data_IF_953293931450
#
_entry.id   IF_953293931450
#
_cell.length_a   1.000
_cell.length_b   1.000
_cell.length_c   1.000
_cell.angle_alpha   90.00
_cell.angle_beta   90.00
_cell.angle_gamma   90.00
#
_symmetry.space_group_name_H-M   'P 1'
#
loop_
_entity.id
_entity.type
_entity.pdbx_description
1 polymer ?
#
# COMPACT_ATOMS: atom_id res chain seq x y z
N UNK A 1 -8.92 12.55 24.06
CA UNK A 1 -8.34 13.56 23.23
C UNK A 1 -9.45 13.81 22.26
N UNK A 2 -9.69 14.71 21.86
CA UNK A 2 -10.42 15.48 21.14
C UNK A 2 -9.50 15.40 19.74
N UNK A 3 -9.76 14.87 18.94
CA UNK A 3 -9.36 14.90 17.10
C UNK A 3 -9.75 16.23 16.54
N UNK A 4 -8.80 17.29 16.87
CA UNK A 4 -9.05 18.02 15.73
C UNK A 4 -9.02 17.47 14.37
N UNK A 5 -10.19 18.05 13.84
CA UNK A 5 -9.95 17.27 12.59
C UNK A 5 -8.63 18.54 12.00
N UNK A 6 -8.30 17.70 11.38
CA UNK A 6 -6.59 18.32 10.67
C UNK A 6 -7.36 19.12 9.60
N UNK A 7 -6.73 20.19 9.21
CA UNK A 7 -6.47 20.83 8.29
C UNK A 7 -5.67 20.11 7.21
N UNK A 8 -6.06 19.87 5.55
CA UNK A 8 -5.96 19.07 5.16
C UNK A 8 -6.01 19.88 3.38
N UNK A 9 -6.48 21.14 3.89
CA UNK A 9 -6.55 22.10 2.67
C UNK A 9 -5.97 23.71 3.00
N UNK A 10 -5.04 24.00 2.25
CA UNK A 10 -4.01 25.13 2.00
C UNK A 10 -4.71 26.18 1.48
N UNK A 11 -5.12 27.07 1.52
CA UNK A 11 -5.44 28.33 0.65
C UNK A 11 -4.07 29.28 0.61
N UNK A 12 -3.58 29.45 -0.37
CA UNK A 12 -2.36 30.81 -0.48
C UNK A 12 -2.27 31.26 -2.01
N UNK A 13 -2.51 32.79 -1.92
CA UNK A 13 -2.79 33.82 -3.32
C UNK A 13 -4.08 32.81 -3.79
N UNK A 14 -3.49 32.92 -5.18
CA UNK A 14 -4.48 31.74 -6.09
C UNK A 14 -4.31 30.27 -6.33
N UNK A 15 -3.61 29.87 -5.31
CA UNK A 15 -3.65 28.51 -4.60
C UNK A 15 -3.96 28.02 -4.09
N UNK A 16 -4.42 26.17 -4.15
CA UNK A 16 -5.08 25.68 -3.21
C UNK A 16 -4.17 24.39 -3.17
N UNK A 17 -3.56 23.63 -1.64
CA UNK A 17 -2.97 22.79 -1.67
C UNK A 17 -3.93 21.93 -0.94
N UNK A 18 -4.40 20.25 -1.04
CA UNK A 18 -4.62 19.68 -0.55
C UNK A 18 -3.97 18.45 0.10
N UNK A 19 -3.48 18.03 0.75
CA UNK A 19 -3.24 16.85 0.96
C UNK A 19 -3.90 15.78 1.50
N UNK A 20 -3.98 14.62 0.62
CA UNK A 20 -4.80 13.17 1.04
C UNK A 20 -4.25 12.24 1.34
N UNK A 21 -4.32 11.18 2.48
CA UNK A 21 -4.31 9.94 1.96
C UNK A 21 -4.95 9.20 1.26
N UNK A 22 -4.70 8.29 0.26
CA UNK A 22 -5.27 7.73 -0.95
C UNK A 22 -4.72 6.13 -0.89
N UNK A 23 -5.55 5.30 -1.09
CA UNK A 23 -5.97 3.73 -1.85
C UNK A 23 -5.30 4.26 -2.97
N UNK A 24 -3.98 3.97 -3.47
CA UNK A 24 -3.84 3.72 -5.26
C UNK A 24 -4.49 2.11 -5.86
N UNK A 25 -5.56 2.22 -6.39
CA UNK A 25 -6.17 0.71 -6.68
C UNK A 25 -6.18 0.61 -8.41
N UNK A 26 -5.70 1.75 -8.90
CA UNK A 26 -5.72 2.04 -10.50
C UNK A 26 -5.21 0.80 -11.11
N UNK A 27 -4.51 -0.95 -10.32
CA UNK A 27 -4.61 -1.50 -10.71
C UNK A 27 -4.83 -2.69 -9.97
N UNK A 28 -6.04 -3.42 -9.61
CA UNK A 28 -6.63 -3.92 -8.09
C UNK A 28 -5.79 -5.57 -8.33
N UNK A 29 -5.35 -5.36 -9.53
CA UNK A 29 -4.55 -6.71 -9.88
C UNK A 29 -2.69 -6.74 -10.27
N UNK A 30 -2.39 -5.66 -9.87
CA UNK A 30 -0.93 -5.76 -10.39
C UNK A 30 -0.07 -4.71 -8.52
N UNK A 31 -1.00 -3.74 -8.40
CA UNK A 31 0.00 -3.02 -7.25
C UNK A 31 -1.38 -2.35 -6.51
N UNK A 32 -1.71 -2.90 -4.84
CA UNK A 32 -2.39 -2.11 -4.33
C UNK A 32 -1.43 -1.10 -3.27
N UNK A 33 -1.23 0.38 -3.83
CA UNK A 33 -0.50 1.05 -3.38
C UNK A 33 -1.33 1.94 -2.41
N UNK A 34 -0.54 2.82 -1.38
CA UNK A 34 -0.84 4.13 -0.70
C UNK A 34 -0.27 4.78 -0.10
N UNK A 35 -0.39 6.22 0.53
CA UNK A 35 0.28 7.35 0.81
C UNK A 35 -0.67 8.38 1.16
N UNK A 36 0.68 9.46 0.47
CA UNK A 36 -0.20 11.16 0.43
C UNK A 36 -0.18 11.17 -1.00
N UNK A 37 -0.84 12.21 -1.69
CA UNK A 37 -1.19 12.68 -2.65
C UNK A 37 -1.31 14.22 -2.33
N UNK A 38 -0.79 14.91 -2.75
CA UNK A 38 -0.52 16.45 -2.43
C UNK A 38 -0.99 17.25 -3.95
N UNK A 39 -2.56 17.60 -4.20
CA UNK A 39 -2.69 18.27 -5.08
C UNK A 39 -2.29 19.90 -5.12
N UNK A 40 -2.12 20.29 -6.21
CA UNK A 40 -2.34 21.85 -6.31
C UNK A 40 -3.26 22.17 -7.17
N UNK A 41 -4.38 22.82 -6.88
CA UNK A 41 -5.56 23.25 -7.36
C UNK A 41 -5.65 25.36 -7.51
N UNK A 42 -6.15 25.72 -8.74
CA UNK A 42 -6.24 27.16 -8.97
C UNK A 42 -7.46 27.03 -9.71
N UNK A 43 -7.89 28.37 -9.62
CA UNK A 43 -9.44 28.28 -10.72
C UNK A 43 -8.29 28.61 -12.72
N UNK A 44 -8.93 27.55 -13.51
CA UNK A 44 -8.40 27.78 -14.72
C UNK A 44 -9.98 27.60 -15.11
N UNK A 45 -10.34 28.08 -16.29
CA UNK A 45 -11.10 28.34 -17.02
C UNK A 45 -12.72 28.06 -16.18
N UNK A 46 -12.88 28.82 -15.34
CA UNK A 46 -13.88 28.67 -15.06
C UNK A 46 -14.21 27.98 -13.70
N UNK A 47 -13.41 26.88 -13.29
CA UNK A 47 -13.18 26.07 -12.57
C UNK A 47 -12.29 25.88 -12.21
N UNK A 48 -12.54 25.01 -10.37
CA UNK A 48 -11.18 24.43 -9.93
C UNK A 48 -10.62 23.17 -10.46
N UNK A 49 -9.23 23.45 -10.66
CA UNK A 49 -8.59 22.66 -11.31
C UNK A 49 -7.01 21.86 -10.90
N UNK A 50 -6.75 20.55 -10.97
CA UNK A 50 -5.66 20.05 -10.25
C UNK A 50 -4.46 20.80 -11.62
N UNK A 51 -3.52 21.39 -11.01
CA UNK A 51 -2.83 21.56 -11.92
C UNK A 51 -1.21 21.07 -12.17
N UNK A 52 -0.98 20.65 -10.32
CA UNK A 52 0.01 19.67 -10.12
C UNK A 52 -0.53 18.64 -8.85
N UNK A 53 0.07 17.45 -9.43
CA UNK A 53 -0.14 16.66 -7.97
C UNK A 53 1.38 16.00 -7.89
N UNK A 54 1.31 15.51 -6.65
CA UNK A 54 2.65 14.81 -6.14
C UNK A 54 1.99 13.39 -5.69
N UNK A 55 2.43 12.27 -6.07
CA UNK A 55 2.47 11.11 -5.36
C UNK A 55 3.45 10.84 -4.35
N UNK A 56 3.54 10.60 -3.06
CA UNK A 56 4.27 10.32 -2.19
C UNK A 56 3.37 9.17 -1.95
N UNK A 57 3.61 8.09 -2.40
CA UNK A 57 3.12 6.55 -2.37
C UNK A 57 4.03 5.72 -1.61
N UNK A 58 3.93 4.33 -1.16
CA UNK A 58 4.67 3.55 -0.91
C UNK A 58 5.69 3.12 -2.21
N UNK A 59 5.30 2.50 -3.37
CA UNK A 59 5.83 2.04 -4.47
C UNK A 59 6.03 3.73 -5.81
N UNK A 60 4.90 3.50 -5.80
CA UNK A 60 4.62 4.67 -7.01
C UNK A 60 4.83 6.31 -6.11
N UNK A 61 6.32 6.42 -6.48
CA UNK A 61 6.30 8.08 -6.24
C UNK A 61 6.67 8.84 -7.32
N UNK A 62 5.99 10.07 -7.55
CA UNK A 62 5.83 10.85 -9.00
C UNK A 62 5.57 12.20 -8.53
N UNK A 63 5.23 12.83 -9.53
CA UNK A 63 4.89 13.98 -9.78
C UNK A 63 3.86 14.25 -11.51
N UNK A 64 3.05 15.11 -10.94
CA UNK A 64 1.79 14.95 -12.65
C UNK A 64 1.78 16.56 -13.10
N UNK A 65 2.52 16.73 -13.86
CA UNK A 65 2.37 18.83 -14.42
C UNK A 65 0.78 18.55 -15.29
N UNK A 66 -0.02 19.06 -14.79
CA UNK A 66 -1.01 19.76 -15.51
C UNK A 66 -2.04 18.08 -16.04
N UNK A 67 -2.35 17.40 -14.76
CA UNK A 67 -3.33 16.11 -14.37
C UNK A 67 -4.69 16.94 -15.46
N UNK A 68 -5.26 17.88 -15.04
CA UNK A 68 -6.73 18.89 -15.69
C UNK A 68 -6.04 18.96 -17.17
N UNK A 69 -4.98 19.19 -17.67
CA UNK A 69 -4.65 20.12 -18.76
C UNK A 69 -4.81 19.27 -19.97
N UNK A 70 -5.74 19.01 -20.71
CA UNK A 70 -6.11 18.29 -21.93
C UNK A 70 -5.21 19.10 -23.49
N UNK A 71 -4.93 20.27 -22.97
CA UNK A 71 -3.61 20.39 -24.22
C UNK A 71 -2.02 21.00 -23.41
N UNK A 72 -2.03 19.97 -22.58
CA UNK A 72 -0.47 20.22 -22.36
C UNK A 72 0.10 20.39 -23.29
N UNK A 73 1.78 21.41 -23.75
CA UNK A 73 2.37 20.94 -24.77
C UNK A 73 3.39 19.80 -24.24
N UNK A 74 3.40 18.95 -25.72
CA UNK A 74 4.52 17.93 -26.05
C UNK A 74 6.00 18.37 -25.28
N UNK A 75 6.33 19.21 -24.83
CA UNK A 75 7.89 19.43 -24.29
C UNK A 75 8.84 18.29 -23.72
N UNK A 76 8.27 17.22 -24.44
CA UNK A 76 9.32 15.58 -23.82
C UNK A 76 10.12 15.84 -24.69
N UNK A 77 11.39 14.81 -24.45
CA UNK A 77 12.47 13.99 -25.07
C UNK A 77 11.70 13.80 -26.55
N UNK A 78 12.11 13.76 -27.49
CA UNK A 78 11.69 13.65 -28.87
C UNK A 78 11.81 12.00 -28.87
N UNK A 79 12.30 11.57 -28.15
CA UNK A 79 12.88 9.97 -28.04
C UNK A 79 10.91 9.46 -27.69
N UNK A 80 10.57 10.15 -26.61
CA UNK A 80 9.61 9.84 -25.73
C UNK A 80 7.91 10.48 -26.34
N UNK A 81 7.90 11.28 -27.29
CA UNK A 81 6.88 12.12 -27.67
C UNK A 81 6.24 10.90 -28.35
N UNK A 82 4.86 11.19 -27.98
CA UNK A 82 3.60 10.10 -27.90
C UNK A 82 3.81 8.90 -26.93
N UNK A 83 4.51 9.13 -26.15
CA UNK A 83 4.88 7.85 -25.20
C UNK A 83 4.49 8.50 -23.68
N UNK A 84 4.58 9.65 -23.57
CA UNK A 84 4.69 10.22 -22.15
C UNK A 84 3.39 9.67 -21.67
N UNK A 85 3.29 8.87 -20.66
CA UNK A 85 2.25 8.24 -20.01
C UNK A 85 1.17 9.43 -19.53
N UNK A 86 0.34 9.49 -20.53
CA UNK A 86 -0.69 9.90 -20.27
C UNK A 86 -1.48 9.25 -19.24
N UNK A 87 -1.81 9.76 -17.99
CA UNK A 87 -2.51 9.31 -16.45
C UNK A 87 -3.34 8.72 -17.46
N UNK A 88 -3.85 7.25 -17.00
CA UNK A 88 -5.17 6.75 -17.52
C UNK A 88 -6.02 7.83 -16.82
N UNK A 89 -6.65 8.56 -18.15
CA UNK A 89 -7.91 9.41 -18.20
C UNK A 89 -7.71 10.93 -17.95
N UNK A 90 -6.29 11.72 -18.33
CA UNK A 90 -6.20 12.86 -18.45
C UNK A 90 -5.04 13.18 -19.35
N UNK A 91 -4.80 14.63 -19.76
CA UNK A 91 -3.75 14.89 -20.57
C UNK A 91 -2.61 15.37 -19.84
N UNK A 92 -1.86 15.02 -18.60
CA UNK A 92 -1.34 15.15 -17.81
C UNK A 92 0.31 14.36 -18.48
N UNK A 93 1.55 15.29 -17.79
CA UNK A 93 2.81 14.67 -17.80
C UNK A 93 3.21 13.84 -16.31
N UNK A 94 3.62 12.86 -16.37
CA UNK A 94 3.87 11.58 -14.95
C UNK A 94 5.05 11.99 -15.37
N UNK A 95 5.74 11.96 -14.62
CA UNK A 95 7.28 11.66 -13.93
C UNK A 95 7.51 11.10 -12.70
N UNK A 96 8.46 9.99 -12.57
CA UNK A 96 9.17 9.38 -11.35
C UNK A 96 9.89 9.61 -10.48
N UNK A 97 9.94 10.21 -9.20
CA UNK A 97 10.42 9.78 -8.16
C UNK A 97 12.00 9.16 -8.11
N UNK A 98 13.00 8.81 -7.95
CA UNK A 98 14.14 7.80 -7.89
C UNK A 98 14.19 7.77 -6.44
N UNK A 99 13.63 7.31 -5.34
CA UNK A 99 13.88 6.76 -4.33
C UNK A 99 15.30 6.97 -3.74
N UNK A 100 16.43 6.51 -4.57
CA UNK A 100 17.55 6.36 -4.63
C UNK A 100 18.19 7.46 -4.27
N UNK A 101 17.89 8.43 -5.00
CA UNK A 101 18.72 9.70 -5.44
C UNK A 101 18.07 11.44 -4.33
N UNK A 102 16.47 10.82 -4.90
CA UNK A 102 16.02 11.71 -4.33
C UNK A 102 15.16 11.75 -2.76
N UNK A 103 15.36 10.48 -2.35
CA UNK A 103 14.86 10.43 -0.71
C UNK A 103 13.42 10.16 -0.23
N UNK A 104 13.45 10.77 0.59
CA UNK A 104 11.75 11.15 1.26
C UNK A 104 10.85 11.44 0.53
N UNK A 105 9.98 11.26 -0.55
CA UNK A 105 9.23 12.08 -1.17
C UNK A 105 8.06 12.91 -0.78
N UNK A 106 7.94 12.52 0.52
CA UNK A 106 7.14 13.79 0.75
C UNK A 106 8.45 15.36 1.30
N UNK A 107 9.94 15.18 1.91
CA UNK A 107 10.87 15.82 2.13
C UNK A 107 11.34 16.60 0.54
N UNK A 108 11.34 15.77 -0.33
CA UNK A 108 11.37 16.09 -1.74
C UNK A 108 10.38 17.33 -2.51
N UNK A 109 9.24 16.80 -1.77
CA UNK A 109 8.01 17.64 -2.93
C UNK A 109 7.84 18.92 -1.68
N UNK A 110 8.46 19.03 -0.88
CA UNK A 110 7.97 19.78 0.15
C UNK A 110 9.17 21.16 -0.57
N UNK A 111 10.48 20.55 -1.04
CA UNK A 111 11.58 21.44 -1.48
C UNK A 111 11.83 21.86 -2.59
N UNK A 112 10.63 20.97 -3.70
CA UNK A 112 10.22 21.42 -4.52
C UNK A 112 9.41 22.72 -4.55
N UNK A 113 8.23 22.42 -4.07
CA UNK A 113 7.25 23.50 -4.20
C UNK A 113 8.02 24.54 -3.32
N UNK A 114 8.60 24.62 -2.75
CA UNK A 114 9.39 25.99 -1.87
C UNK A 114 10.38 26.86 -3.27
N UNK A 115 10.89 25.56 -4.00
CA UNK A 115 12.50 26.24 -4.74
C UNK A 115 11.77 26.16 -6.34
N UNK A 116 10.88 25.67 -7.40
CA UNK A 116 10.40 25.22 -8.18
C UNK A 116 8.69 25.18 -8.56
N UNK A 117 7.84 25.88 -7.55
CA UNK A 117 6.53 25.73 -8.15
C UNK A 117 6.23 26.95 -9.16
N UNK A 118 6.24 27.86 -9.19
CA UNK A 118 6.70 28.90 -10.24
C UNK A 118 6.67 28.13 -11.23
N UNK A 119 7.73 27.43 -11.39
CA UNK A 119 8.47 26.72 -12.93
C UNK A 119 7.71 25.44 -13.79
N UNK A 120 7.06 25.20 -12.24
CA UNK A 120 6.64 23.82 -12.33
C UNK A 120 4.96 24.22 -12.99
N UNK A 121 4.21 25.43 -12.43
CA UNK A 121 2.96 25.75 -12.96
C UNK A 121 3.19 26.02 -14.21
N UNK A 122 4.17 26.89 -14.74
CA UNK A 122 4.29 27.52 -16.09
C UNK A 122 4.18 26.46 -17.13
N UNK A 123 4.74 25.22 -16.85
CA UNK A 123 5.30 23.80 -17.46
C UNK A 123 3.68 22.60 -17.48
N UNK A 124 3.36 23.07 -16.82
CA UNK A 124 1.70 22.75 -16.21
C UNK A 124 0.53 23.24 -17.18
N UNK A 125 1.12 24.50 -18.14
CA UNK A 125 0.15 25.44 -19.00
C UNK A 125 0.05 26.71 -18.63
N UNK A 126 -0.15 26.70 -17.20
CA UNK A 126 -0.59 28.04 -16.62
C UNK A 126 0.25 29.16 -15.89
N UNK A 127 0.75 29.89 -17.39
CA UNK A 127 1.93 30.99 -16.77
C UNK A 127 1.27 32.09 -16.25
N UNK A 128 0.02 32.40 -16.88
CA UNK A 128 -0.54 33.66 -15.81
C UNK A 128 -1.59 33.40 -14.34
N UNK A 129 -1.11 32.31 -13.86
CA UNK A 129 -1.53 31.59 -12.27
C UNK A 129 0.25 31.68 -12.20
N UNK A 130 1.12 31.52 -12.32
CA UNK A 130 2.52 31.60 -11.62
C UNK A 130 2.81 32.83 -11.60
N UNK A 131 2.37 33.83 -12.32
CA UNK A 131 2.72 34.90 -12.29
C UNK A 131 2.26 35.74 -10.91
N UNK A 132 1.05 35.34 -10.59
CA UNK A 132 0.13 35.73 -9.57
C UNK A 132 0.92 34.63 -7.82
N UNK A 133 2.02 33.83 -7.99
CA UNK A 133 1.92 33.18 -6.99
C UNK A 133 3.15 34.23 -6.51
N UNK A 134 2.86 34.14 -4.60
CA UNK A 134 3.81 34.53 -3.83
C UNK A 134 4.50 33.41 -3.31
N UNK A 135 6.02 33.54 -3.50
CA UNK A 135 6.82 32.55 -3.11
C UNK A 135 7.26 32.58 -1.48
N UNK A 136 6.85 33.86 -0.86
CA UNK A 136 7.33 34.23 0.66
C UNK A 136 5.84 33.59 0.94
N UNK A 137 4.75 33.99 0.89
CA UNK A 137 3.59 32.91 0.92
C UNK A 137 3.23 31.53 0.94
N UNK A 138 3.91 31.30 0.22
CA UNK A 138 4.45 29.83 -0.21
C UNK A 138 5.52 29.20 0.88
N UNK A 139 6.13 30.11 1.30
CA UNK A 139 7.20 29.19 2.12
C UNK A 139 6.54 29.24 3.49
N UNK A 140 5.96 29.98 4.12
CA UNK A 140 4.86 30.44 5.10
C UNK A 140 4.17 29.10 5.78
N UNK A 141 3.54 28.49 4.11
CA UNK A 141 2.52 27.41 4.64
C UNK A 141 2.97 26.10 4.50
N UNK A 142 4.67 26.17 3.79
CA UNK A 142 4.82 24.94 3.85
C UNK A 142 5.44 23.58 5.29
N UNK A 143 5.71 24.44 5.76
CA UNK A 143 5.71 23.58 7.46
C UNK A 143 4.59 23.30 8.04
N UNK A 144 3.70 24.02 7.60
CA UNK A 144 1.63 23.30 8.33
C UNK A 144 1.82 22.08 7.07
N UNK A 145 1.95 22.23 5.74
CA UNK A 145 1.75 21.48 4.68
C UNK A 145 2.51 19.69 4.76
N UNK A 146 3.99 20.06 5.32
CA UNK A 146 4.96 18.81 5.55
C UNK A 146 4.30 18.37 6.44
N UNK A 147 3.61 19.02 8.09
CA UNK A 147 3.40 18.54 8.97
C UNK A 147 2.40 17.51 8.84
N UNK A 148 0.75 18.60 8.22
CA UNK A 148 0.04 17.59 7.88
C UNK A 148 0.37 16.38 6.75
N UNK A 149 1.24 16.38 5.45
CA UNK A 149 1.63 14.89 5.18
C UNK A 149 2.00 14.04 5.58
N UNK A 150 3.16 14.08 6.74
CA UNK A 150 3.91 13.26 7.56
C UNK A 150 2.76 12.43 8.35
N UNK A 151 2.01 13.73 8.92
CA UNK A 151 0.69 13.21 9.72
C UNK A 151 -0.07 11.79 9.47
N UNK A 152 -0.63 12.14 7.88
CA UNK A 152 -1.21 11.63 6.70
C UNK A 152 -0.82 10.14 6.92
N UNK A 153 0.44 10.08 6.07
CA UNK A 153 1.38 9.20 6.28
C UNK A 153 1.61 8.13 7.22
N UNK A 154 1.55 8.92 8.58
CA UNK A 154 1.71 8.03 9.53
C UNK A 154 0.11 7.21 10.20
N UNK A 155 -0.68 8.22 9.90
CA UNK A 155 -2.02 7.79 10.96
C UNK A 155 -3.02 7.39 9.87
N UNK A 156 -3.00 7.54 8.50
CA UNK A 156 -4.02 6.98 7.88
C UNK A 156 -3.79 6.06 6.88
N UNK A 157 -2.55 5.12 7.38
CA UNK A 157 -2.28 3.73 6.75
C UNK A 157 -3.17 3.11 6.44
N UNK A 158 -3.82 2.55 5.53
CA UNK A 158 -4.88 1.37 5.69
C UNK A 158 -3.78 -0.20 5.79
N UNK A 159 -4.40 -0.41 7.42
CA UNK A 159 -4.13 -1.79 7.41
C UNK A 159 -5.16 -2.59 7.85
N UNK A 160 -4.87 -3.98 8.11
CA UNK A 160 -6.08 -5.03 8.72
C UNK A 160 -5.29 -5.70 9.41
N UNK A 161 -6.70 -6.56 10.46
CA UNK A 161 -6.08 -7.37 11.24
C UNK A 161 -7.09 -8.23 11.48
N UNK A 162 -6.25 -9.56 10.75
CA UNK A 162 -6.85 -10.64 10.82
C UNK A 162 -6.64 -11.63 12.66
N UNK A 163 -7.50 -12.52 12.12
CA UNK A 163 -7.18 -13.98 13.35
C UNK A 163 -5.55 -14.08 13.44
N UNK A 164 -5.22 -15.00 14.49
CA UNK A 164 -3.64 -15.18 14.21
C UNK A 164 -3.82 -17.19 13.73
N UNK A 165 -5.42 -17.08 13.31
CA UNK A 165 -5.45 -18.58 13.20
C UNK A 165 -5.42 -19.62 14.40
N UNK A 166 -6.51 -21.22 14.18
CA UNK A 166 -6.95 -22.24 15.45
C UNK A 166 -5.79 -22.28 15.47
N UNK A 167 -4.94 -22.89 14.65
CA UNK A 167 -3.82 -23.79 14.37
C UNK A 167 -2.65 -23.38 14.34
N UNK A 168 -1.59 -23.23 15.38
CA UNK A 168 -0.01 -22.40 15.28
C UNK A 168 1.04 -23.40 15.35
N UNK A 169 1.75 -23.08 14.26
CA UNK A 169 3.33 -23.92 14.13
C UNK A 169 4.10 -22.68 14.63
N UNK A 170 4.95 -23.44 15.87
CA UNK A 170 6.19 -22.33 15.81
C UNK A 170 7.54 -22.48 15.20
N UNK A 171 7.97 -21.54 14.29
CA UNK A 171 8.77 -21.85 13.61
C UNK A 171 10.34 -20.84 13.77
N UNK A 172 10.15 -20.71 15.29
CA UNK A 172 11.42 -20.04 15.76
C UNK A 172 11.05 -18.26 16.24
N UNK A 173 11.76 -17.51 15.55
CA UNK A 173 10.96 -16.18 15.41
C UNK A 173 9.86 -15.73 14.74
N UNK A 174 9.41 -16.53 14.12
CA UNK A 174 8.00 -16.27 13.64
C UNK A 174 6.86 -17.72 13.86
N UNK A 175 5.72 -17.30 13.70
CA UNK A 175 4.72 -18.51 13.41
C UNK A 175 3.74 -18.76 12.73
N UNK A 176 3.68 -20.02 11.84
CA UNK A 176 2.49 -19.98 11.11
C UNK A 176 1.36 -20.29 11.50
N UNK A 177 0.07 -19.49 11.47
CA UNK A 177 -1.41 -19.96 11.80
C UNK A 177 -2.12 -20.32 11.03
N UNK A 178 -3.02 -21.47 11.20
CA UNK A 178 -3.71 -21.69 9.99
C UNK A 178 -5.19 -21.25 10.14
N UNK A 179 -6.24 -20.42 9.48
CA UNK A 179 -7.43 -20.11 9.87
C UNK A 179 -8.72 -20.35 8.72
N UNK A 180 -9.62 -20.91 8.67
CA UNK A 180 -10.65 -21.43 7.62
C UNK A 180 -11.77 -19.56 7.57
N UNK A 181 -11.58 -18.91 6.61
CA UNK A 181 -12.42 -17.73 6.81
C UNK A 181 -13.21 -17.81 5.67
N UNK A 182 -14.76 -17.02 6.11
CA UNK A 182 -15.69 -17.37 5.35
C UNK A 182 -15.99 -15.24 5.23
N UNK A 183 -15.62 -14.50 4.14
CA UNK A 183 -16.63 -12.98 3.94
C UNK A 183 -17.43 -13.19 3.87
N UNK A 184 -18.03 -11.91 4.60
CA UNK A 184 -19.95 -11.97 4.45
C UNK A 184 -20.38 -11.58 2.53
N UNK A 185 -19.40 -11.55 1.94
CA UNK A 185 -19.46 -11.46 0.42
C UNK A 185 -19.62 -13.00 -0.10
N UNK A 186 -19.56 -13.84 0.88
CA UNK A 186 -19.41 -15.51 0.10
C UNK A 186 -17.96 -15.99 -0.26
N UNK A 187 -16.92 -15.22 -0.40
CA UNK A 187 -15.97 -15.29 -0.71
C UNK A 187 -14.98 -16.07 0.63
N UNK A 188 -13.86 -17.12 0.27
CA UNK A 188 -13.24 -17.43 1.61
C UNK A 188 -12.16 -18.46 1.28
N UNK A 189 -11.74 -19.15 2.47
CA UNK A 189 -10.88 -20.45 1.90
C UNK A 189 -9.86 -20.14 3.14
N UNK A 190 -8.91 -21.40 3.42
CA UNK A 190 -7.59 -21.33 4.29
C UNK A 190 -7.15 -19.99 4.15
N UNK A 191 -6.74 -19.62 5.26
CA UNK A 191 -5.80 -18.37 5.42
C UNK A 191 -5.00 -19.10 5.87
N UNK A 192 -3.44 -18.61 5.75
CA UNK A 192 -1.86 -19.13 6.10
C UNK A 192 -1.43 -17.41 6.98
N UNK A 193 -1.31 -17.18 7.98
CA UNK A 193 -0.97 -15.80 8.71
C UNK A 193 0.16 -16.59 9.08
N UNK A 194 1.27 -15.19 8.43
CA UNK A 194 2.66 -15.44 9.38
C UNK A 194 3.16 -14.11 10.20
N UNK A 195 3.32 -14.64 11.56
CA UNK A 195 3.39 -13.82 12.94
C UNK A 195 4.29 -13.66 13.61
N UNK A 196 4.47 -12.59 14.12
CA UNK A 196 5.62 -12.70 14.78
C UNK A 196 6.02 -11.57 16.47
N UNK A 197 6.51 -12.01 17.69
CA UNK A 197 6.14 -10.71 18.39
C UNK A 197 7.17 -9.42 17.96
N UNK A 198 6.64 -8.63 17.75
CA UNK A 198 7.72 -7.39 17.17
C UNK A 198 7.97 -6.14 18.34
N UNK A 199 7.64 -6.15 19.45
CA UNK A 199 7.39 -5.58 20.71
C UNK A 199 6.90 -6.38 21.83
N UNK A 200 7.58 -6.29 23.11
CA UNK A 200 7.40 -6.69 24.70
C UNK A 200 8.43 -8.33 24.55
N UNK A 201 8.15 -8.98 25.33
CA UNK A 201 8.50 -10.30 25.47
C UNK A 201 7.78 -11.16 25.88
N UNK A 202 7.78 -12.68 24.74
CA UNK A 202 6.99 -13.21 25.09
C UNK A 202 5.98 -14.16 26.62
N UNK A 203 5.35 -14.07 26.86
CA UNK A 203 4.41 -14.11 28.34
C UNK A 203 4.56 -12.77 29.56
N UNK A 204 5.25 -11.43 28.78
CA UNK A 204 4.76 -10.45 29.16
C UNK A 204 3.44 -9.46 28.72
N UNK A 205 3.04 -9.04 29.75
CA UNK A 205 1.62 -7.86 29.66
C UNK A 205 1.69 -7.00 28.56
N UNK A 206 2.94 -7.02 27.80
CA UNK A 206 2.87 -5.65 26.84
C UNK A 206 3.31 -6.41 25.38
N UNK A 207 2.96 -7.63 25.20
CA UNK A 207 3.64 -8.32 23.43
C UNK A 207 2.45 -8.21 22.72
N UNK A 208 3.27 -7.46 21.32
CA UNK A 208 2.45 -7.43 20.16
C UNK A 208 2.49 -8.31 19.22
N UNK A 209 2.10 -9.50 19.37
CA UNK A 209 2.00 -10.58 18.31
C UNK A 209 1.30 -10.08 16.80
N UNK A 210 2.19 -9.86 15.87
CA UNK A 210 1.76 -9.04 14.46
C UNK A 210 1.68 -9.46 13.45
N UNK A 211 0.84 -9.81 12.49
CA UNK A 211 0.94 -10.68 11.39
C UNK A 211 1.26 -9.74 10.65
N UNK A 212 2.99 -10.44 10.39
CA UNK A 212 3.42 -9.86 9.07
C UNK A 212 3.18 -9.95 7.42
N UNK A 213 2.67 -10.98 6.99
CA UNK A 213 2.42 -11.74 6.61
C UNK A 213 1.20 -12.55 6.51
N UNK A 214 0.28 -12.44 5.30
CA UNK A 214 -0.62 -13.25 4.94
C UNK A 214 -0.72 -13.91 3.96
N UNK A 215 -1.52 -15.09 3.59
CA UNK A 215 -1.77 -16.05 2.40
C UNK A 215 -3.07 -16.20 2.01
N UNK A 216 -4.02 -15.45 1.59
CA UNK A 216 -5.45 -15.80 1.73
C UNK A 216 -5.84 -17.05 0.44
N UNK A 217 -5.94 -18.32 0.28
CA UNK A 217 -5.87 -19.29 -0.39
C UNK A 217 -7.76 -19.06 -0.64
N UNK A 218 -8.18 -17.89 -1.10
CA UNK A 218 -9.39 -18.27 -1.72
C UNK A 218 -10.11 -18.49 -2.72
N UNK A 219 -11.35 -18.73 -2.58
CA UNK A 219 -11.84 -19.47 -3.74
C UNK A 219 -11.89 -18.58 -5.12
N UNK A 220 -12.66 -17.59 -4.52
CA UNK A 220 -12.74 -16.43 -5.80
C UNK A 220 -11.99 -15.53 -5.75
N UNK A 221 -11.02 -14.87 -4.81
CA UNK A 221 -10.25 -13.68 -4.46
C UNK A 221 -8.68 -14.45 -3.85
N UNK A 222 -8.03 -15.18 -4.57
CA UNK A 222 -6.90 -15.95 -4.11
C UNK A 222 -5.71 -14.46 -3.98
N UNK A 223 -5.00 -14.31 -2.42
CA UNK A 223 -4.45 -13.31 -2.92
C UNK A 223 -3.37 -13.27 -1.54
N UNK A 224 -2.34 -12.77 -1.17
CA UNK A 224 -1.48 -12.42 -0.48
C UNK A 224 -1.22 -11.19 0.13
N UNK A 225 -0.82 -11.06 1.25
CA UNK A 225 -0.27 -9.45 1.92
C UNK A 225 0.86 -9.43 2.13
N UNK A 226 1.56 -8.64 1.69
CA UNK A 226 3.19 -7.81 2.56
C UNK A 226 2.46 -6.99 2.96
N UNK A 227 2.75 -7.69 4.94
CA UNK A 227 2.67 -6.70 5.69
C UNK A 227 1.11 -6.18 6.16
N UNK A 228 0.31 -7.02 6.26
CA UNK A 228 -1.09 -6.41 6.67
C UNK A 228 -1.34 -5.23 7.68
N UNK A 229 0.00 -5.56 8.49
CA UNK A 229 -0.23 -4.52 9.28
C UNK A 229 0.88 -3.17 9.53
N UNK A 230 1.39 -3.34 8.30
CA UNK A 230 2.22 -2.21 7.94
C UNK A 230 1.89 -1.67 6.23
N UNK A 231 1.75 -2.11 5.06
CA UNK A 231 1.75 -2.00 4.01
C UNK A 231 0.65 -2.41 3.50
N UNK A 232 0.13 -3.38 4.13
CA UNK A 232 -1.16 -4.05 3.47
C UNK A 232 -1.38 -4.21 2.19
N UNK A 233 -0.14 -4.62 1.72
CA UNK A 233 0.18 -4.64 -0.32
C UNK A 233 -0.69 -6.10 -0.73
N UNK A 234 -1.42 -5.66 -0.89
CA UNK A 234 -2.47 -7.05 -1.56
C UNK A 234 -1.51 -7.38 -3.08
N UNK A 235 -1.40 -8.70 -3.11
CA UNK A 235 -0.71 -9.30 -4.63
C UNK A 235 -2.14 -10.51 -4.98
N UNK A 236 -2.99 -10.32 -5.82
CA UNK A 236 -3.54 -11.09 -6.59
C UNK A 236 -2.99 -12.34 -7.30
N UNK A 237 -3.21 -13.76 -6.74
CA UNK A 237 -2.66 -14.75 -8.23
C UNK A 237 -3.68 -14.80 -9.33
N UNK A 238 -3.04 -14.89 -10.03
CA UNK A 238 -3.75 -15.47 -11.46
C UNK A 238 -4.09 -16.56 -11.39
N UNK A 239 -5.63 -16.91 -11.32
CA UNK A 239 -6.28 -18.12 -11.35
C UNK A 239 -5.97 -19.00 -12.36
N UNK A 240 -5.49 -18.96 -13.88
CA UNK A 240 -4.83 -19.38 -14.85
C UNK A 240 -3.51 -19.91 -14.66
N UNK A 241 -2.82 -19.39 -14.27
CA UNK A 241 -1.58 -19.95 -13.80
C UNK A 241 -1.08 -20.03 -12.54
N UNK A 242 -1.52 -19.87 -11.51
CA UNK A 242 -2.02 -20.86 -10.27
C UNK A 242 -3.30 -21.46 -9.66
N UNK A 243 -3.10 -22.65 -9.53
CA UNK A 243 -4.11 -23.49 -9.86
C UNK A 243 -4.07 -24.39 -8.91
N UNK A 244 -2.79 -24.28 -7.89
CA UNK A 244 -2.95 -25.07 -6.38
C UNK A 244 -2.11 -24.24 -5.85
N UNK A 245 -3.02 -23.81 -4.76
CA UNK A 245 -2.33 -22.21 -3.85
C UNK A 245 -1.46 -22.59 -2.86
N UNK A 246 -2.22 -23.51 -2.22
CA UNK A 246 -1.10 -24.22 -1.23
C UNK A 246 -0.35 -24.59 -1.65
N UNK A 247 -0.16 -25.09 -2.62
CA UNK A 247 1.15 -25.96 -3.36
C UNK A 247 2.51 -25.12 -3.78
N UNK A 248 1.63 -23.64 -4.55
CA UNK A 248 2.19 -22.32 -4.41
C UNK A 248 2.91 -21.94 -3.10
N UNK A 249 1.94 -21.96 -2.30
CA UNK A 249 3.44 -20.97 -0.95
C UNK A 249 4.07 -22.22 -0.27
N UNK A 250 3.66 -23.51 -0.40
CA UNK A 250 4.86 -24.56 0.17
C UNK A 250 6.23 -24.32 -0.58
N UNK A 251 5.69 -24.26 -1.88
CA UNK A 251 7.10 -24.09 -3.33
C UNK A 251 8.03 -22.86 -2.64
N UNK A 252 7.32 -21.97 -2.04
CA UNK A 252 7.94 -20.28 -1.85
C UNK A 252 8.59 -20.56 -0.65
N UNK A 253 7.95 -20.95 0.19
CA UNK A 253 8.31 -21.14 1.76
C UNK A 253 9.48 -22.70 1.33
N UNK A 254 9.98 -23.63 0.82
CA UNK A 254 11.15 -24.45 0.13
C UNK A 254 11.68 -24.19 -0.66
N UNK A 255 11.51 -23.06 -1.45
CA UNK A 255 12.48 -22.06 -2.15
C UNK A 255 13.25 -21.37 -1.64
N UNK A 256 12.93 -21.17 0.46
CA UNK A 256 13.58 -20.09 1.00
C UNK A 256 13.34 -18.74 0.34
N UNK A 257 12.15 -18.45 0.27
CA UNK A 257 11.52 -16.89 0.05
C UNK A 257 10.92 -16.09 0.70
N UNK A 258 10.80 -16.99 1.66
CA UNK A 258 9.88 -16.00 2.67
C UNK A 258 10.84 -15.14 3.70
N UNK A 259 12.25 -15.55 3.83
CA UNK A 259 12.85 -14.18 4.10
C UNK A 259 12.81 -13.19 3.49
N UNK A 260 13.39 -12.79 1.90
CA UNK A 260 12.95 -11.84 1.30
C UNK A 260 11.30 -11.06 1.35
N UNK A 261 10.38 -12.37 1.19
CA UNK A 261 9.33 -11.34 0.95
C UNK A 261 8.52 -10.92 2.53
N UNK A 262 9.38 -11.06 3.64
CA UNK A 262 9.48 -10.76 4.94
C UNK A 262 9.93 -8.98 4.86
N UNK A 263 11.52 -9.13 4.01
CA UNK A 263 11.70 -8.00 3.93
C UNK A 263 11.00 -7.18 3.19
N UNK A 264 10.24 -7.51 2.18
CA UNK A 264 9.39 -6.80 1.34
C UNK A 264 7.87 -5.98 1.94
N UNK A 265 7.64 -6.75 3.11
CA UNK A 265 6.55 -6.57 3.61
C UNK A 265 7.03 -5.88 5.15
N UNK A 266 8.07 -5.57 5.00
CA UNK A 266 8.46 -4.30 5.74
C UNK A 266 9.56 -4.83 7.09
N UNK A 267 9.58 -6.19 7.34
CA UNK A 267 10.39 -6.19 8.24
C UNK A 267 12.22 -6.79 8.31
N UNK A 268 12.66 -6.03 7.86
CA UNK A 268 14.33 -6.90 7.55
C UNK A 268 14.60 -7.30 8.71
N UNK A 269 14.47 -7.08 9.76
CA UNK A 269 15.10 -7.93 11.43
C UNK A 269 14.35 -8.90 11.32
N UNK A 270 13.38 -8.86 11.28
CA UNK A 270 12.58 -10.80 11.09
C UNK A 270 13.22 -11.78 10.18
N UNK A 271 13.39 -10.93 8.73
CA UNK A 271 13.80 -11.79 7.93
C UNK A 271 15.38 -12.38 8.44
N UNK A 272 16.02 -11.15 8.68
CA UNK A 272 17.73 -11.63 9.22
C UNK A 272 17.27 -12.78 9.94
N UNK A 273 16.46 -12.81 11.20
CA UNK A 273 16.59 -13.62 12.45
C UNK A 273 16.21 -14.93 11.94
N UNK A 274 15.34 -15.16 10.44
CA UNK A 274 14.55 -16.37 9.90
C UNK A 274 15.50 -17.77 10.20
N UNK A 275 14.69 -18.84 11.18
CA UNK A 275 15.85 -19.87 11.56
C UNK A 275 14.82 -21.29 10.37
N UNK A 276 15.86 -21.70 9.40
CA UNK A 276 15.27 -22.12 8.15
C UNK A 276 14.89 -23.43 8.47
N UNK A 277 15.64 -23.93 9.77
CA UNK A 277 15.87 -25.57 9.84
C UNK A 277 14.42 -25.72 11.06
N UNK A 278 14.06 -24.67 11.14
CA UNK A 278 12.48 -24.76 12.43
C UNK A 278 11.55 -24.52 11.57
N UNK A 279 11.59 -24.00 10.28
CA UNK A 279 10.68 -23.94 9.36
C UNK A 279 10.89 -25.52 8.59
N UNK A 280 11.82 -25.61 7.81
CA UNK A 280 11.72 -27.08 7.60
C UNK A 280 11.33 -27.89 8.41
N UNK A 281 11.15 -27.98 9.91
CA UNK A 281 11.01 -29.04 10.85
C UNK A 281 9.12 -28.86 10.64
N UNK A 282 8.76 -27.62 10.53
CA UNK A 282 7.10 -27.30 10.41
C UNK A 282 6.86 -27.91 9.52
N UNK A 283 6.90 -27.60 8.46
CA UNK A 283 6.41 -27.36 6.92
C UNK A 283 5.44 -28.60 6.96
N UNK A 284 6.14 -29.97 7.33
CA UNK A 284 5.30 -31.23 6.23
C UNK A 284 3.90 -31.28 7.47
N UNK A 285 3.97 -30.76 8.83
CA UNK A 285 3.32 -31.07 9.79
C UNK A 285 1.45 -30.05 9.47
N UNK A 286 2.09 -29.05 9.14
CA UNK A 286 1.77 -27.42 8.99
C UNK A 286 1.15 -28.06 7.56
N UNK A 287 1.15 -28.07 6.63
CA UNK A 287 0.62 -28.52 5.02
C UNK A 287 0.27 -29.78 5.10
N UNK A 288 0.18 -30.72 5.71
CA UNK A 288 -0.61 -31.92 6.15
C UNK A 288 -2.33 -31.56 6.91
N UNK A 289 -1.89 -30.54 7.99
CA UNK A 289 -2.81 -30.16 8.64
C UNK A 289 -3.78 -28.53 7.72
N UNK A 290 -3.03 -27.90 6.63
CA UNK A 290 -3.34 -27.57 5.74
C UNK A 290 -4.69 -27.82 5.00
N UNK A 291 -4.17 -28.77 4.15
CA UNK A 291 -5.00 -29.75 3.28
C UNK A 291 -6.10 -31.12 4.03
N UNK A 292 -6.00 -30.92 5.30
CA UNK A 292 -6.87 -31.63 6.38
C UNK A 292 -8.25 -30.63 6.44
N UNK A 293 -7.46 -29.65 6.61
CA UNK A 293 -8.78 -27.98 6.74
C UNK A 293 -9.35 -27.98 5.19
N UNK A 294 -8.69 -27.97 4.30
CA UNK A 294 -9.12 -27.42 2.73
C UNK A 294 -10.50 -28.83 2.58
N UNK A 295 -9.87 -30.05 2.43
CA UNK A 295 -10.65 -30.69 2.68
C UNK A 295 -11.82 -31.10 3.11
N UNK A 296 -11.88 -30.69 4.48
CA UNK A 296 -12.95 -30.73 5.56
C UNK A 296 -13.90 -29.64 5.19
N UNK A 297 -13.45 -28.06 4.39
CA UNK A 297 -14.16 -27.07 4.26
C UNK A 297 -14.67 -27.19 2.49
N UNK A 298 -14.79 -28.04 1.48
CA UNK A 298 -14.68 -28.81 0.14
C UNK A 298 -16.08 -29.72 0.73
N UNK A 299 -16.03 -30.69 2.16
CA UNK A 299 -17.28 -31.23 1.85
C UNK A 299 -17.98 -30.31 2.71
N UNK A 300 -17.94 -30.11 3.14
CA UNK A 300 -19.27 -28.43 4.23
C UNK A 300 -19.87 -27.87 3.11
N UNK A 301 -19.09 -27.36 2.21
CA UNK A 301 -19.75 -26.03 1.28
C UNK A 301 -19.69 -26.02 -0.07
N UNK A 302 -19.22 -27.50 -0.79
CA UNK A 302 -18.64 -27.96 -2.17
C UNK A 302 -17.37 -26.41 -2.64
N UNK A 303 -17.01 -25.81 -1.72
CA UNK A 303 -15.61 -25.19 -1.94
C UNK A 303 -14.49 -25.52 -1.05
N UNK A 304 -13.25 -25.14 -1.28
CA UNK A 304 -12.12 -26.02 -0.67
C UNK A 304 -12.05 -24.60 0.66
N UNK A 305 -12.29 -25.25 2.23
CA UNK A 305 -11.99 -24.53 3.01
C UNK A 305 -13.18 -23.38 3.75
N UNK A 306 -14.09 -23.54 3.44
CA UNK A 306 -15.13 -22.40 4.34
C UNK A 306 -16.13 -22.92 5.63
N UNK A 307 -15.73 -22.20 6.30
CA UNK A 307 -16.46 -22.69 7.40
C UNK A 307 -18.01 -21.97 6.70
N UNK A 308 -19.38 -22.92 7.45
CA UNK A 308 -20.46 -22.08 7.11
C UNK A 308 -21.27 -21.13 7.54
N UNK A 309 -21.04 -20.46 8.23
CA UNK A 309 -21.25 -19.09 8.38
C UNK A 309 -19.87 -17.64 8.49
N UNK A 310 -20.07 -16.58 8.21
CA UNK A 310 -19.04 -15.77 8.23
C UNK A 310 -18.34 -15.60 9.24
N UNK A 311 -16.73 -15.94 9.23
CA UNK A 311 -16.17 -15.83 10.21
C UNK A 311 -15.87 -14.03 10.57
N UNK A 312 -15.72 -14.22 12.14
CA UNK A 312 -16.14 -12.39 12.47
C UNK A 312 -14.50 -11.83 12.34
N UNK A 313 -14.57 -10.34 11.83
CA UNK A 313 -13.08 -9.62 11.58
C UNK A 313 -13.26 -9.35 13.15
N UNK A 314 -11.85 -8.91 13.61
CA UNK A 314 -11.69 -9.30 15.14
C UNK A 314 -11.22 -7.87 15.17
N UNK A 315 -11.30 -6.47 14.06
CA UNK A 315 -11.71 -4.96 14.48
C UNK A 315 -12.78 -4.46 13.07
N UNK A 316 -13.26 -4.46 13.77
CA UNK A 316 -14.24 -3.82 13.35
C UNK A 316 -14.03 -2.07 12.96
N UNK A 317 -13.58 -1.37 11.62
CA UNK A 317 -13.57 -0.61 11.65
C UNK A 317 -13.22 0.60 12.16
#
# INVERSE_FOLDING_TARGET
>A
MVQAEEKTRFEVGPLTFIARHELWDGNIQDHADQGVSITVQAEADGKETTILRFNCFDIERSYIYGPENSNLSDDGPMMLAGRSESTSGGGGKLFRMDPTTDGNPITWTMKTISTKLKDMIIRSGYPEIAEKVDMEEIQDIVPELDACARYLFATKRNTVKHNRGTDIFDAGNIRFGLEMRRLPVGDGGLAIHVLTDLSGTPGKTYVEETEIMAFDLFWDGPHYHYGPRNKNHRIYWDRTLVTDYLGWVVDKIDAKKLGAMIERAGYPGVAADLDQDRIDAVLPEMTAKAREMLALGEKLTGHPGLPLEPTPNLVPN
#
